data_IF_678985564505
#
_entry.id   IF_678985564505
#
_cell.length_a   1.000
_cell.length_b   1.000
_cell.length_c   1.000
_cell.angle_alpha   90.00
_cell.angle_beta   90.00
_cell.angle_gamma   90.00
#
_symmetry.space_group_name_H-M   'P 1'
#
loop_
_entity.id
_entity.type
_entity.pdbx_description
1 polymer ?
#
# COMPACT_ATOMS: atom_id res chain seq x y z
N UNK A 1 20.44 31.73 -21.56
CA UNK A 1 19.28 30.32 -22.46
C UNK A 1 18.23 30.39 -21.39
N UNK A 2 17.20 30.73 -22.06
CA UNK A 2 15.83 30.74 -21.07
C UNK A 2 14.39 29.99 -21.79
N UNK A 3 14.16 29.17 -21.26
CA UNK A 3 12.50 28.72 -21.35
C UNK A 3 11.60 28.40 -20.42
N UNK A 4 10.41 28.62 -20.88
CA UNK A 4 9.15 28.19 -19.84
C UNK A 4 8.73 27.20 -20.35
N UNK A 5 8.03 26.23 -19.44
CA UNK A 5 7.14 25.42 -19.69
C UNK A 5 6.14 25.17 -18.28
N UNK A 6 5.17 23.98 -18.19
CA UNK A 6 4.55 23.27 -17.14
C UNK A 6 5.03 22.06 -16.99
N UNK A 7 5.24 21.58 -15.69
CA UNK A 7 5.94 20.77 -14.93
C UNK A 7 5.21 19.80 -13.79
N UNK A 8 5.66 18.63 -13.95
CA UNK A 8 5.37 17.67 -12.83
C UNK A 8 6.70 17.95 -11.38
N UNK A 9 6.38 18.40 -10.65
CA UNK A 9 8.03 18.48 -9.27
C UNK A 9 7.96 16.45 -9.46
N UNK A 10 8.94 15.67 -9.68
CA UNK A 10 8.98 14.45 -9.15
C UNK A 10 10.21 14.50 -8.28
N UNK A 11 10.82 15.14 -7.50
CA UNK A 11 12.03 15.36 -6.72
C UNK A 11 12.08 16.41 -6.10
N UNK A 12 12.78 16.65 -4.48
CA UNK A 12 12.72 17.98 -4.17
C UNK A 12 13.84 17.44 -3.08
N UNK A 13 15.14 18.15 -3.54
CA UNK A 13 16.21 17.64 -2.38
C UNK A 13 17.25 19.31 -1.72
N UNK A 14 17.07 19.62 -0.32
CA UNK A 14 17.48 20.49 0.32
C UNK A 14 18.81 20.78 -0.49
N UNK A 15 19.27 22.33 -0.51
CA UNK A 15 20.73 22.79 -1.28
C UNK A 15 20.96 23.77 -0.51
N UNK A 16 22.27 23.81 0.30
CA UNK A 16 22.81 24.84 0.90
C UNK A 16 21.85 24.87 2.14
N UNK A 17 22.02 26.31 2.37
CA UNK A 17 20.90 27.19 3.24
C UNK A 17 19.82 27.65 3.39
N UNK A 18 19.47 27.46 2.20
CA UNK A 18 18.32 28.53 1.82
C UNK A 18 17.37 28.25 0.45
N UNK A 19 18.00 27.30 -0.19
CA UNK A 19 17.78 26.37 -1.63
C UNK A 19 17.56 25.32 -2.07
N UNK A 20 16.80 24.50 -2.58
CA UNK A 20 16.52 23.63 -2.95
C UNK A 20 16.66 23.21 -5.08
N UNK A 21 17.38 21.67 -5.07
CA UNK A 21 17.50 20.96 -6.22
C UNK A 21 15.84 20.64 -6.68
N UNK A 22 15.50 20.90 -7.27
CA UNK A 22 14.05 20.20 -7.73
C UNK A 22 14.19 19.53 -9.39
N UNK A 23 13.88 18.13 -9.09
CA UNK A 23 13.58 17.42 -10.14
C UNK A 23 12.36 17.47 -11.03
N UNK A 24 12.22 17.88 -11.98
CA UNK A 24 10.75 18.34 -12.68
C UNK A 24 10.56 17.46 -13.86
N UNK A 25 9.59 16.85 -14.26
CA UNK A 25 9.34 16.71 -15.56
C UNK A 25 8.45 17.39 -16.11
N UNK A 26 8.82 17.80 -17.37
CA UNK A 26 8.27 19.38 -18.21
C UNK A 26 7.32 18.27 -19.59
N UNK A 27 6.62 19.15 -20.36
CA UNK A 27 6.05 18.95 -21.27
C UNK A 27 7.06 18.66 -22.62
N UNK A 28 7.47 19.94 -22.78
CA UNK A 28 8.31 20.15 -23.91
C UNK A 28 9.63 19.56 -23.79
N UNK A 29 10.28 20.09 -22.72
CA UNK A 29 11.81 19.74 -22.21
C UNK A 29 12.01 18.92 -21.74
N UNK A 30 10.81 18.01 -21.38
CA UNK A 30 11.52 16.70 -20.93
C UNK A 30 11.73 16.75 -19.36
N UNK A 31 12.51 15.51 -18.80
CA UNK A 31 12.87 15.50 -17.37
C UNK A 31 13.98 16.38 -17.09
N UNK A 32 14.01 17.24 -16.06
CA UNK A 32 14.75 18.34 -15.78
C UNK A 32 15.00 18.78 -14.72
N UNK A 33 16.39 19.01 -13.64
CA UNK A 33 16.59 19.51 -12.62
C UNK A 33 17.54 20.93 -12.70
N UNK A 34 16.84 21.86 -11.42
CA UNK A 34 17.60 23.33 -11.58
C UNK A 34 17.07 23.69 -9.83
N UNK A 35 17.42 24.51 -9.91
CA UNK A 35 17.84 25.41 -8.46
C UNK A 35 17.04 26.43 -8.33
N UNK A 36 15.81 25.92 -7.41
CA UNK A 36 14.83 27.23 -6.59
C UNK A 36 15.68 28.07 -5.40
N UNK A 37 15.84 29.09 -5.79
CA UNK A 37 16.08 30.01 -4.60
C UNK A 37 15.41 30.00 -3.38
N UNK A 38 15.33 30.33 -2.14
CA UNK A 38 14.72 30.54 -1.16
C UNK A 38 13.68 29.03 -1.30
N UNK A 39 13.97 27.83 -2.10
CA UNK A 39 13.17 26.96 -1.76
C UNK A 39 13.23 26.04 -0.54
N UNK A 40 13.81 26.38 0.59
CA UNK A 40 13.56 26.08 1.66
C UNK A 40 12.52 26.88 2.44
N UNK A 41 11.91 28.31 2.12
CA UNK A 41 10.74 29.23 3.04
C UNK A 41 9.70 28.51 3.24
N UNK A 42 8.91 28.84 4.01
CA UNK A 42 7.58 28.24 4.14
C UNK A 42 6.85 28.71 3.35
N UNK A 43 6.60 29.63 2.34
CA UNK A 43 5.90 29.81 1.24
C UNK A 43 6.15 29.21 0.22
N UNK A 44 7.59 28.57 0.01
CA UNK A 44 7.66 27.81 -0.88
C UNK A 44 7.34 26.10 -0.56
N UNK A 45 7.54 26.04 0.73
CA UNK A 45 7.66 24.10 0.95
C UNK A 45 6.13 23.61 0.28
N UNK A 46 4.82 24.03 0.61
CA UNK A 46 3.87 23.26 -0.03
C UNK A 46 4.00 23.36 -1.57
N UNK A 47 4.79 24.59 -2.26
CA UNK A 47 4.79 24.26 -3.65
C UNK A 47 5.20 22.75 -4.31
N UNK A 48 6.82 23.17 -3.32
CA UNK A 48 7.77 22.18 -3.85
C UNK A 48 7.61 21.42 -3.04
N UNK A 49 6.31 19.73 -3.50
CA UNK A 49 6.22 18.61 -3.38
C UNK A 49 5.73 17.66 -4.29
N UNK A 50 6.85 16.39 -4.09
CA UNK A 50 5.88 15.97 -5.15
C UNK A 50 4.66 15.66 -5.64
N UNK A 51 4.17 15.42 -7.23
CA UNK A 51 3.28 15.07 -7.61
C UNK A 51 2.50 16.69 -7.34
N UNK A 52 3.26 17.44 -7.52
CA UNK A 52 2.56 19.04 -7.68
C UNK A 52 2.74 19.29 -9.26
N UNK A 53 2.19 20.49 -9.52
CA UNK A 53 2.03 21.18 -11.03
C UNK A 53 2.21 22.41 -10.58
N UNK A 54 3.41 23.15 -11.39
CA UNK A 54 3.88 24.16 -11.60
C UNK A 54 4.39 24.95 -12.98
N UNK A 55 3.74 26.30 -13.24
CA UNK A 55 4.25 26.27 -14.36
C UNK A 55 5.89 27.18 -13.73
N UNK A 56 6.68 27.13 -15.03
CA UNK A 56 8.42 27.47 -14.79
C UNK A 56 8.98 28.15 -15.63
N UNK A 57 9.92 28.89 -15.09
CA UNK A 57 10.90 29.27 -16.05
C UNK A 57 12.23 28.88 -15.76
N UNK A 58 13.17 28.09 -17.08
CA UNK A 58 14.45 27.56 -16.66
C UNK A 58 15.05 28.80 -17.14
N UNK A 59 16.59 28.89 -16.61
CA UNK A 59 17.58 29.97 -16.63
C UNK A 59 18.91 29.34 -16.48
N UNK A 60 19.57 29.33 -17.61
CA UNK A 60 21.00 29.21 -17.70
C UNK A 60 22.04 29.90 -18.23
N UNK A 61 23.44 29.61 -18.25
CA UNK A 61 24.21 30.31 -18.86
C UNK A 61 24.72 29.65 -20.38
N UNK A 62 24.88 28.52 -20.09
CA UNK A 62 24.91 27.49 -21.32
C UNK A 62 23.57 26.54 -20.64
N UNK A 63 23.27 25.57 -21.93
CA UNK A 63 22.63 24.35 -21.59
C UNK A 63 22.77 23.14 -20.73
N UNK A 64 23.87 22.97 -21.28
CA UNK A 64 24.54 22.07 -19.64
C UNK A 64 24.32 22.23 -18.18
N UNK A 65 24.20 23.33 -17.95
CA UNK A 65 24.03 23.48 -16.54
C UNK A 65 22.76 23.38 -16.17
N UNK A 66 22.98 23.46 -14.66
CA UNK A 66 21.67 22.88 -13.83
C UNK A 66 21.10 23.79 -13.97
N UNK A 67 21.03 25.69 -13.98
CA UNK A 67 20.32 26.91 -14.13
C UNK A 67 19.65 26.93 -12.78
N UNK A 68 18.65 27.90 -13.20
CA UNK A 68 17.94 28.39 -11.73
C UNK A 68 16.46 28.01 -12.43
N UNK A 69 15.35 27.61 -11.28
CA UNK A 69 13.59 27.31 -11.23
C UNK A 69 13.59 29.17 -10.42
N UNK A 70 12.19 29.17 -11.28
CA UNK A 70 11.03 30.54 -10.98
C UNK A 70 9.99 29.22 -11.14
N UNK A 71 9.32 29.36 -10.23
CA UNK A 71 8.41 28.32 -9.96
C UNK A 71 6.89 29.04 -9.77
N UNK A 72 5.60 28.96 -10.29
CA UNK A 72 4.54 29.40 -10.03
C UNK A 72 3.03 28.22 -10.01
N UNK A 73 2.54 28.06 -8.52
CA UNK A 73 2.05 26.78 -8.41
C UNK A 73 0.53 27.24 -9.78
N UNK A 74 0.87 25.81 -10.37
CA UNK A 74 -0.87 25.54 -10.82
C UNK A 74 -1.56 24.64 -10.28
N UNK A 75 -1.16 23.46 -10.22
CA UNK A 75 -2.06 22.32 -9.01
C UNK A 75 -1.22 21.63 -7.78
N UNK A 76 -1.94 21.96 -6.58
CA UNK A 76 -1.16 21.04 -5.46
C UNK A 76 -1.81 20.35 -4.97
N UNK A 77 -1.45 18.97 -5.13
CA UNK A 77 -1.97 17.63 -4.89
C UNK A 77 -1.44 17.46 -3.53
N UNK A 78 0.23 17.16 -3.22
CA UNK A 78 0.58 16.81 -1.99
C UNK A 78 -0.56 16.47 -0.76
N UNK A 79 -1.19 17.82 -0.34
CA UNK A 79 -2.09 17.51 0.39
C UNK A 79 -3.02 16.43 1.08
N UNK A 80 -3.69 16.29 -0.09
CA UNK A 80 -4.91 15.42 0.51
C UNK A 80 -3.87 13.96 -0.41
N UNK A 81 -2.97 13.88 -1.21
CA UNK A 81 -2.46 12.25 -1.40
C UNK A 81 -1.55 11.80 0.05
N UNK A 82 -0.99 12.77 0.74
CA UNK A 82 -0.24 11.92 1.95
C UNK A 82 -1.12 11.66 3.01
N UNK A 83 -2.23 11.42 3.42
CA UNK A 83 -2.74 11.11 4.33
C UNK A 83 -3.52 9.83 3.92
N UNK A 84 -3.45 9.29 2.76
CA UNK A 84 -3.83 8.12 2.05
C UNK A 84 -3.01 7.16 1.44
N UNK A 85 -2.30 6.32 2.56
CA UNK A 85 -0.98 5.06 2.36
C UNK A 85 -1.08 4.89 0.76
N UNK A 86 -2.34 4.20 -0.11
CA UNK A 86 -2.06 3.82 -1.52
C UNK A 86 -1.80 5.00 -2.52
N UNK A 87 -2.55 6.13 -2.52
CA UNK A 87 -2.13 7.52 -3.48
C UNK A 87 -1.04 7.98 -3.07
N UNK A 88 -0.30 7.86 -1.85
CA UNK A 88 1.27 8.17 -1.41
C UNK A 88 2.10 6.89 -2.22
N UNK A 89 1.76 6.04 -2.65
CA UNK A 89 2.73 5.14 -3.00
C UNK A 89 2.46 5.00 -4.55
N UNK A 90 1.24 5.15 -5.02
CA UNK A 90 0.90 5.80 -6.59
C UNK A 90 1.78 6.69 -6.82
N UNK A 91 1.83 7.79 -6.24
CA UNK A 91 2.56 9.08 -6.37
C UNK A 91 4.05 9.01 -6.20
N UNK A 92 4.76 8.04 -5.11
CA UNK A 92 6.10 7.61 -4.94
C UNK A 92 6.47 6.93 -6.29
N UNK A 93 5.53 5.94 -6.70
CA UNK A 93 5.92 5.25 -7.83
C UNK A 93 6.20 6.05 -9.17
N UNK A 94 4.99 6.57 -9.48
CA UNK A 94 5.54 7.47 -10.98
C UNK A 94 6.10 8.35 -10.62
N UNK A 95 6.43 9.08 -9.76
CA UNK A 95 7.88 10.38 -9.38
C UNK A 95 9.25 9.63 -9.57
N UNK A 96 9.31 8.44 -8.95
CA UNK A 96 10.04 7.50 -9.16
C UNK A 96 10.45 6.89 -10.09
N UNK A 97 9.60 6.08 -10.89
CA UNK A 97 9.68 6.16 -12.44
C UNK A 97 10.27 6.60 -13.44
N UNK A 98 10.00 8.08 -13.68
CA UNK A 98 9.90 9.30 -13.86
C UNK A 98 11.56 9.72 -14.23
N UNK A 99 12.33 9.15 -13.01
CA UNK A 99 13.34 9.51 -13.07
C UNK A 99 14.16 8.54 -13.83
N UNK A 100 13.73 7.63 -14.73
CA UNK A 100 14.55 6.61 -15.74
C UNK A 100 14.00 6.65 -16.78
N UNK A 101 13.57 7.91 -17.28
CA UNK A 101 13.33 9.23 -18.25
C UNK A 101 15.09 10.16 -18.63
N UNK A 102 15.32 9.62 -20.18
CA UNK A 102 16.57 10.57 -20.09
C UNK A 102 16.39 11.80 -19.89
N UNK A 103 16.99 12.77 -19.19
CA UNK A 103 16.84 13.73 -19.23
C UNK A 103 17.16 14.78 -20.34
N UNK A 104 16.21 16.00 -20.16
CA UNK A 104 16.15 17.06 -21.11
C UNK A 104 15.60 16.50 -22.76
N UNK A 105 15.23 15.08 -22.38
CA UNK A 105 14.08 14.41 -23.65
C UNK A 105 12.72 14.67 -23.38
N UNK A 106 11.72 15.34 -24.51
CA UNK A 106 10.52 15.88 -24.85
C UNK A 106 9.86 14.37 -24.53
N UNK A 107 8.92 13.84 -23.31
CA UNK A 107 8.26 12.61 -23.06
C UNK A 107 6.56 13.22 -23.10
N UNK A 108 6.57 13.92 -24.37
CA UNK A 108 4.90 14.65 -23.89
C UNK A 108 3.87 13.67 -23.34
N UNK A 109 3.63 12.23 -24.11
CA UNK A 109 2.84 10.97 -23.98
C UNK A 109 2.67 10.46 -22.42
N UNK A 110 4.11 10.63 -22.19
CA UNK A 110 4.54 10.10 -20.72
C UNK A 110 3.95 11.46 -19.44
N UNK A 111 4.26 12.35 -19.91
CA UNK A 111 3.97 13.30 -19.20
C UNK A 111 2.31 14.03 -18.85
N UNK A 112 1.39 13.78 -20.19
CA UNK A 112 -0.02 14.03 -20.46
C UNK A 112 -0.72 12.80 -19.24
N UNK A 113 -0.32 11.38 -20.03
CA UNK A 113 -0.34 10.63 -19.12
C UNK A 113 -0.82 10.54 -17.69
N UNK A 114 0.54 10.98 -17.28
CA UNK A 114 1.09 11.04 -15.77
C UNK A 114 0.13 12.15 -15.16
N UNK A 115 -0.26 13.14 -16.17
CA UNK A 115 -1.07 14.53 -15.35
C UNK A 115 -2.58 13.69 -15.35
N UNK A 116 -3.08 12.84 -15.78
CA UNK A 116 -4.16 11.94 -15.75
C UNK A 116 -4.01 10.84 -14.73
N UNK A 117 -3.76 10.31 -14.20
CA UNK A 117 -3.02 9.52 -13.07
C UNK A 117 -3.37 10.44 -12.30
N UNK A 118 -2.45 11.56 -11.74
CA UNK A 118 -2.22 12.37 -10.63
C UNK A 118 -3.67 13.09 -10.41
N UNK A 119 -4.48 13.32 -11.44
CA UNK A 119 -5.80 13.99 -11.62
C UNK A 119 -6.70 13.02 -11.10
N UNK A 120 -6.36 11.78 -11.29
CA UNK A 120 -7.27 10.84 -11.21
C UNK A 120 -7.31 10.27 -9.48
N UNK A 121 -5.65 10.82 -9.09
CA UNK A 121 -5.74 9.86 -7.93
C UNK A 121 -6.83 10.05 -6.30
N UNK A 122 -7.72 10.70 -6.40
CA UNK A 122 -8.74 11.21 -5.33
C UNK A 122 -9.57 9.88 -5.29
N UNK A 123 -9.89 8.82 -6.70
CA UNK A 123 -10.58 8.33 -7.11
C UNK A 123 -10.38 6.23 -7.07
N UNK A 124 -10.19 6.09 -5.95
CA UNK A 124 -9.62 4.62 -5.54
C UNK A 124 -10.03 3.42 -6.39
N UNK A 125 -10.88 3.55 -7.08
CA UNK A 125 -10.97 2.80 -8.47
C UNK A 125 -10.92 3.37 -9.75
N UNK A 126 -10.66 4.35 -9.90
CA UNK A 126 -9.62 5.40 -11.28
C UNK A 126 -8.02 4.68 -11.60
N UNK A 127 -7.70 5.57 -10.23
CA UNK A 127 -6.41 6.09 -10.30
C UNK A 127 -5.39 4.62 -10.80
N UNK A 128 -5.34 3.61 -10.01
CA UNK A 128 -4.79 2.40 -9.42
C UNK A 128 -4.75 1.61 -11.48
N UNK A 129 -5.99 1.68 -12.31
CA UNK A 129 -5.67 1.42 -13.52
C UNK A 129 -4.55 2.27 -14.43
N UNK A 130 -5.05 3.44 -14.37
CA UNK A 130 -4.50 4.84 -15.08
C UNK A 130 -2.81 4.70 -14.89
N UNK A 131 -2.45 4.37 -13.73
CA UNK A 131 -0.96 3.92 -13.17
C UNK A 131 -0.45 2.71 -13.60
N UNK A 132 -1.34 1.53 -13.74
CA UNK A 132 -0.29 0.56 -14.85
C UNK A 132 -0.56 0.48 -16.33
N UNK A 133 -1.38 1.05 -16.74
CA UNK A 133 -1.20 1.76 -18.03
C UNK A 133 -0.17 2.55 -18.67
N UNK A 134 -0.16 3.76 -17.17
CA UNK A 134 1.07 4.71 -17.53
C UNK A 134 2.94 3.96 -17.42
N UNK A 135 2.81 3.13 -16.49
CA UNK A 135 3.86 1.91 -16.47
C UNK A 135 4.02 1.26 -17.55
N UNK A 136 2.96 1.02 -18.43
CA UNK A 136 3.10 0.24 -19.65
C UNK A 136 3.22 1.22 -20.36
N UNK A 137 3.13 2.35 -20.87
CA UNK A 137 3.07 3.59 -21.49
C UNK A 137 4.93 4.02 -21.36
N UNK A 138 5.32 4.14 -20.19
CA UNK A 138 6.60 4.60 -20.04
C UNK A 138 7.87 2.97 -20.51
N UNK A 139 7.33 1.65 -19.89
CA UNK A 139 7.98 0.51 -20.86
C UNK A 139 8.06 0.65 -22.47
N UNK A 140 7.08 1.52 -22.93
CA UNK A 140 7.21 1.44 -24.36
C UNK A 140 8.03 2.66 -24.77
N UNK A 141 7.92 3.68 -24.15
CA UNK A 141 8.94 5.04 -24.53
C UNK A 141 10.00 4.50 -24.64
N UNK A 142 10.91 3.47 -23.34
CA UNK A 142 11.89 3.48 -22.93
C UNK A 142 12.53 2.14 -23.59
N UNK A 143 11.80 1.44 -24.62
CA UNK A 143 11.94 0.29 -25.87
C UNK A 143 12.12 -0.92 -25.02
N UNK A 144 10.69 -1.05 -24.40
CA UNK A 144 11.01 -2.16 -23.84
C UNK A 144 9.24 -2.17 -23.57
N UNK A 145 8.77 -2.14 -24.62
CA UNK A 145 6.72 -1.98 -24.66
C UNK A 145 6.76 -3.66 -24.77
N UNK A 146 5.18 -4.01 -24.22
CA UNK A 146 5.03 -5.52 -24.38
C UNK A 146 3.62 -5.39 -25.89
N UNK A 147 4.02 -6.18 -26.33
CA UNK A 147 3.32 -6.36 -27.55
C UNK A 147 1.88 -7.39 -27.16
N UNK A 148 0.86 -6.92 -26.64
CA UNK A 148 -0.63 -7.17 -26.35
C UNK A 148 -1.41 -7.92 -27.60
N UNK A 149 -1.18 -7.44 -28.44
CA UNK A 149 -2.05 -7.54 -30.01
C UNK A 149 -1.98 -8.69 -30.66
N UNK A 150 -1.13 -9.77 -30.61
CA UNK A 150 -0.87 -11.17 -31.01
C UNK A 150 0.36 -12.10 -30.59
N UNK A 151 -1.20 -13.09 -30.38
CA UNK A 151 -0.27 -13.97 -29.78
C UNK A 151 1.27 -14.39 -30.06
N UNK A 152 2.22 -14.95 -28.99
CA UNK A 152 3.61 -14.97 -29.29
C UNK A 152 3.77 -16.36 -29.99
N UNK A 153 2.46 -16.94 -30.01
CA UNK A 153 2.77 -18.93 -30.55
C UNK A 153 2.52 -19.13 -31.63
N UNK A 154 1.45 -18.34 -31.98
CA UNK A 154 0.43 -18.70 -33.31
C UNK A 154 0.19 -17.23 -34.41
N UNK A 155 0.74 -15.98 -33.80
CA UNK A 155 0.00 -14.94 -34.42
C UNK A 155 -1.25 -14.49 -34.01
N UNK A 156 -2.51 -15.44 -33.92
CA UNK A 156 -3.61 -15.18 -33.99
C UNK A 156 -3.50 -13.67 -32.87
N UNK A 157 -5.03 -13.15 -32.92
CA UNK A 157 -5.36 -12.08 -32.21
C UNK A 157 -6.77 -12.74 -31.32
N UNK A 158 -7.22 -13.93 -31.46
CA UNK A 158 -7.96 -14.87 -30.71
C UNK A 158 -7.47 -15.26 -28.92
N UNK A 159 -8.64 -14.79 -28.35
CA UNK A 159 -8.90 -15.25 -27.26
C UNK A 159 -7.01 -15.29 -26.48
N UNK A 160 -6.63 -14.30 -26.43
CA UNK A 160 -5.49 -13.46 -25.76
C UNK A 160 -5.74 -13.21 -24.30
N UNK A 161 -4.93 -14.13 -23.58
CA UNK A 161 -5.69 -14.15 -22.29
C UNK A 161 -4.14 -14.23 -20.99
N UNK A 162 -2.86 -14.62 -21.62
CA UNK A 162 -1.69 -14.44 -20.86
C UNK A 162 -1.09 -13.53 -21.96
N UNK A 163 0.15 -13.31 -20.70
CA UNK A 163 1.35 -12.74 -21.09
C UNK A 163 2.45 -13.41 -20.56
N UNK A 164 3.35 -13.44 -21.20
CA UNK A 164 4.50 -14.35 -21.82
C UNK A 164 5.68 -13.67 -20.44
N UNK A 165 6.29 -13.83 -19.36
CA UNK A 165 7.25 -13.26 -19.27
C UNK A 165 8.74 -13.11 -19.82
N UNK A 166 8.43 -14.20 -20.98
CA UNK A 166 10.03 -14.26 -21.74
C UNK A 166 10.29 -13.29 -22.60
N UNK A 167 8.88 -12.94 -23.03
CA UNK A 167 8.86 -12.15 -24.19
C UNK A 167 8.16 -11.28 -24.03
N UNK A 168 7.46 -10.68 -23.27
CA UNK A 168 6.49 -9.40 -22.72
C UNK A 168 5.26 -9.30 -23.82
N UNK A 169 5.07 -10.58 -24.59
CA UNK A 169 3.99 -11.03 -25.57
C UNK A 169 2.51 -11.36 -25.12
N UNK A 170 1.74 -11.43 -25.34
CA UNK A 170 0.63 -11.84 -25.35
C UNK A 170 0.61 -13.11 -26.38
N UNK A 171 -0.28 -14.59 -25.06
CA UNK A 171 -0.59 -15.45 -25.77
C UNK A 171 -2.17 -15.90 -25.05
N UNK A 172 -2.63 -16.68 -26.38
CA UNK A 172 -3.58 -17.34 -26.78
C UNK A 172 -3.89 -18.60 -25.22
N UNK A 173 -5.30 -18.76 -25.23
CA UNK A 173 -5.46 -19.55 -24.10
C UNK A 173 -5.42 -20.87 -24.89
N UNK A 174 -5.25 -21.56 -26.02
CA UNK A 174 -5.18 -22.87 -26.09
C UNK A 174 -3.37 -23.07 -26.35
N UNK A 175 -2.91 -21.99 -26.91
CA UNK A 175 -1.44 -22.03 -26.84
C UNK A 175 -0.55 -21.37 -25.58
N UNK A 176 -1.20 -21.21 -24.61
CA UNK A 176 -0.87 -21.03 -22.98
C UNK A 176 -1.08 -22.11 -22.27
N UNK A 177 -1.76 -22.86 -22.41
CA UNK A 177 -2.59 -24.22 -21.57
C UNK A 177 -1.69 -24.75 -21.04
N UNK A 178 -0.31 -25.44 -21.48
CA UNK A 178 0.59 -26.33 -21.01
C UNK A 178 1.38 -25.10 -20.11
N UNK A 179 1.76 -24.00 -20.53
CA UNK A 179 2.30 -22.94 -19.32
C UNK A 179 1.56 -22.04 -18.63
N UNK A 180 0.80 -22.46 -18.50
CA UNK A 180 -0.47 -21.48 -17.52
C UNK A 180 -0.09 -20.91 -16.48
N UNK A 181 0.74 -21.88 -15.37
CA UNK A 181 1.33 -21.22 -14.11
C UNK A 181 2.64 -20.37 -14.40
N UNK A 182 3.04 -20.77 -15.71
CA UNK A 182 4.14 -19.61 -15.53
C UNK A 182 3.63 -18.40 -16.12
N UNK A 183 2.86 -18.00 -16.94
CA UNK A 183 2.49 -17.04 -17.40
C UNK A 183 1.48 -16.25 -16.75
N UNK A 184 1.53 -14.79 -16.84
CA UNK A 184 0.94 -13.90 -16.24
C UNK A 184 -0.90 -13.72 -16.90
N UNK A 185 -1.82 -13.73 -15.92
CA UNK A 185 -3.18 -13.69 -16.89
C UNK A 185 -2.99 -12.07 -17.42
N UNK A 186 -3.26 -12.16 -18.45
CA UNK A 186 -3.72 -10.43 -19.23
C UNK A 186 -4.85 -9.90 -19.09
N UNK A 187 -4.62 -8.89 -18.01
CA UNK A 187 -6.05 -7.62 -17.88
C UNK A 187 -6.53 -7.40 -19.26
N UNK A 188 -7.78 -7.22 -19.00
CA UNK A 188 -8.69 -7.19 -20.36
C UNK A 188 -8.72 -5.46 -20.51
N UNK A 189 -8.46 -4.64 -19.69
CA UNK A 189 -8.33 -3.38 -19.61
C UNK A 189 -7.17 -3.00 -20.49
N UNK A 190 -5.92 -3.61 -20.10
CA UNK A 190 -4.81 -3.52 -21.12
C UNK A 190 -4.86 -3.96 -22.62
N UNK A 191 -5.97 -4.75 -22.69
CA UNK A 191 -6.40 -4.89 -24.10
C UNK A 191 -6.78 -4.08 -24.96
N UNK A 192 -7.70 -3.46 -24.37
CA UNK A 192 -8.98 -2.52 -25.13
C UNK A 192 -10.27 -2.99 -24.50
N UNK A 193 -10.16 -3.23 -23.29
CA UNK A 193 -11.46 -3.04 -22.40
C UNK A 193 -11.70 -1.80 -21.65
N UNK A 194 -12.57 -1.57 -20.81
CA UNK A 194 -13.32 -0.23 -20.81
C UNK A 194 -12.78 -0.31 -18.95
N UNK A 195 -13.11 -1.15 -18.36
CA UNK A 195 -13.33 -1.27 -16.81
C UNK A 195 -12.20 -1.98 -15.94
N UNK A 196 -11.81 -1.89 -14.85
CA UNK A 196 -10.59 -2.37 -13.98
C UNK A 196 -11.25 -3.06 -13.22
N UNK A 197 -11.29 -4.30 -13.02
CA UNK A 197 -11.67 -4.87 -11.41
C UNK A 197 -9.99 -4.60 -10.32
N UNK A 198 -10.52 -4.97 -9.42
CA UNK A 198 -9.05 -4.84 -8.28
C UNK A 198 -8.12 -5.74 -8.33
N UNK A 199 -8.27 -7.37 -9.08
CA UNK A 199 -7.82 -8.55 -9.42
C UNK A 199 -6.90 -8.17 -10.62
N UNK A 200 -7.20 -7.51 -11.41
CA UNK A 200 -7.17 -7.05 -12.79
C UNK A 200 -6.12 -6.03 -12.51
N UNK A 201 -6.47 -4.76 -11.54
CA UNK A 201 -5.60 -3.94 -11.42
C UNK A 201 -4.10 -4.57 -10.70
N UNK A 202 -4.68 -5.76 -10.22
CA UNK A 202 -3.24 -6.24 -9.37
C UNK A 202 -2.32 -7.22 -10.00
N UNK A 203 -3.39 -7.90 -11.07
CA UNK A 203 -2.04 -8.40 -12.26
C UNK A 203 -1.59 -7.52 -13.32
N UNK A 204 -1.89 -6.51 -13.25
CA UNK A 204 -1.31 -5.10 -14.05
C UNK A 204 -0.34 -4.87 -13.84
N UNK A 205 -0.11 -4.93 -11.93
CA UNK A 205 0.90 -4.44 -11.42
C UNK A 205 2.07 -5.48 -11.30
N UNK A 206 2.08 -6.34 -11.29
CA UNK A 206 2.65 -7.44 -11.67
C UNK A 206 3.03 -7.98 -12.80
N UNK A 207 2.45 -7.56 -13.81
CA UNK A 207 3.20 -7.82 -15.55
C UNK A 207 3.96 -6.21 -15.53
N UNK A 208 3.83 -5.38 -14.93
CA UNK A 208 4.91 -4.54 -15.27
C UNK A 208 5.30 -3.86 -14.53
N UNK A 209 5.30 -4.42 -13.14
CA UNK A 209 5.91 -4.96 -12.23
C UNK A 209 7.49 -5.78 -12.79
N UNK A 210 7.18 -7.07 -13.21
CA UNK A 210 8.29 -7.71 -13.15
C UNK A 210 9.43 -7.23 -14.75
N UNK A 211 8.50 -6.70 -16.08
CA UNK A 211 9.03 -5.82 -16.84
C UNK A 211 10.37 -4.69 -16.32
N UNK A 212 9.47 -3.93 -15.59
CA UNK A 212 10.24 -2.72 -15.25
C UNK A 212 11.33 -3.01 -14.15
N UNK A 213 10.82 -3.94 -13.50
CA UNK A 213 12.47 -4.47 -13.06
C UNK A 213 13.25 -5.11 -13.51
N UNK A 214 12.84 -6.12 -14.32
CA UNK A 214 14.14 -6.92 -15.20
C UNK A 214 14.83 -5.88 -16.28
N UNK A 215 14.15 -4.91 -16.77
CA UNK A 215 15.03 -4.39 -17.99
C UNK A 215 15.37 -2.95 -17.75
N UNK A 216 14.62 -2.23 -16.67
CA UNK A 216 14.87 -0.83 -16.32
C UNK A 216 15.92 -0.62 -15.23
N UNK A 217 15.32 -1.18 -13.79
CA UNK A 217 15.90 -1.02 -12.64
C UNK A 217 16.90 -2.15 -12.40
N UNK A 218 16.87 -3.26 -12.14
CA UNK A 218 17.83 -4.15 -11.97
C UNK A 218 19.17 -3.75 -12.84
N UNK A 219 19.30 -3.57 -14.09
CA UNK A 219 20.70 -3.33 -14.91
C UNK A 219 21.05 -1.83 -14.97
N UNK A 220 20.55 -1.05 -14.07
CA UNK A 220 20.93 -0.12 -13.21
C UNK A 220 21.66 0.46 -11.90
N UNK A 221 21.42 -1.14 -11.75
CA UNK A 221 21.43 -1.19 -10.10
C UNK A 221 20.27 -0.38 -9.20
N UNK A 222 19.72 -0.08 -9.46
CA UNK A 222 18.15 0.81 -8.61
C UNK A 222 17.86 0.15 -7.95
N UNK A 223 17.75 -0.23 -6.90
CA UNK A 223 16.82 -0.49 -5.91
C UNK A 223 15.75 0.24 -6.11
N UNK A 224 14.72 -0.34 -7.19
CA UNK A 224 13.43 0.44 -7.25
C UNK A 224 12.20 0.18 -5.63
N UNK A 225 12.24 0.54 -4.82
CA UNK A 225 11.34 -0.21 -4.29
C UNK A 225 10.09 0.22 -4.44
N UNK A 226 9.01 -0.79 -4.97
CA UNK A 226 8.10 -0.13 -5.27
C UNK A 226 6.98 -0.34 -4.06
N UNK A 227 6.45 0.76 -3.74
CA UNK A 227 5.57 1.06 -2.55
C UNK A 227 4.16 0.47 -3.19
N UNK A 228 3.53 0.79 -4.28
CA UNK A 228 2.52 0.70 -4.56
C UNK A 228 1.63 -0.69 -4.79
N UNK A 229 2.56 -2.11 -5.08
CA UNK A 229 1.88 -3.19 -4.69
C UNK A 229 1.88 -3.63 -3.79
N UNK A 230 2.09 -2.24 -2.38
CA UNK A 230 1.96 -2.99 -1.07
C UNK A 230 0.38 -2.60 -0.39
N UNK A 231 -0.04 -1.74 -1.41
CA UNK A 231 -1.11 -0.52 -0.59
C UNK A 231 -2.59 -0.79 -1.41
N UNK A 232 -2.65 -1.37 -2.66
CA UNK A 232 -3.52 -1.64 -3.48
C UNK A 232 -4.40 -2.96 -2.68
N UNK A 233 -3.73 -3.84 -2.09
CA UNK A 233 -4.08 -5.05 -1.25
C UNK A 233 -4.08 -4.89 -0.01
N UNK A 234 -5.31 -4.70 0.72
CA UNK A 234 -5.32 -5.08 1.93
C UNK A 234 -5.59 -6.33 2.52
N UNK A 235 -5.05 -7.26 1.10
CA UNK A 235 -4.69 -8.63 0.93
C UNK A 235 -3.59 -8.87 0.38
N UNK A 236 -2.74 -9.27 1.62
CA UNK A 236 -1.44 -10.60 1.69
C UNK A 236 -0.96 -11.53 0.47
N UNK A 237 -0.82 -10.85 -0.97
CA UNK A 237 -0.25 -11.70 -1.65
C UNK A 237 0.97 -11.38 -2.31
N UNK A 238 2.29 -10.93 -1.64
CA UNK A 238 3.07 -10.62 -2.45
C UNK A 238 4.50 -10.42 -1.51
N UNK A 239 5.24 -11.74 -0.97
CA UNK A 239 6.45 -11.66 -0.33
C UNK A 239 6.99 -13.09 -0.63
N UNK A 240 8.29 -13.16 -1.23
CA UNK A 240 9.61 -13.99 -0.88
C UNK A 240 9.07 -14.86 0.31
N UNK A 241 9.59 -16.07 0.61
CA UNK A 241 9.39 -17.08 1.47
C UNK A 241 9.02 -16.94 3.00
N UNK A 242 9.25 -15.41 3.22
CA UNK A 242 8.86 -14.97 4.44
C UNK A 242 7.27 -14.65 4.05
N UNK A 243 6.35 -15.22 3.68
CA UNK A 243 5.01 -14.59 3.91
C UNK A 243 4.69 -13.86 5.53
N UNK A 244 3.82 -12.86 5.54
CA UNK A 244 3.55 -12.16 7.08
C UNK A 244 2.26 -13.06 7.60
N UNK A 245 2.70 -13.60 8.30
CA UNK A 245 1.40 -14.23 9.03
C UNK A 245 0.55 -13.76 10.01
N UNK A 246 0.83 -12.33 10.27
CA UNK A 246 0.44 -11.38 11.02
C UNK A 246 -0.60 -10.52 10.39
N UNK A 247 -1.36 -10.60 10.29
CA UNK A 247 -2.66 -9.65 10.14
C UNK A 247 -2.30 -8.05 10.51
N UNK A 248 -4.23 -7.25 10.69
CA UNK A 248 -3.96 -6.25 11.64
C UNK A 248 -4.00 -6.80 12.97
N UNK A 249 -3.83 -5.55 13.97
CA UNK A 249 -4.69 -5.49 15.37
C UNK A 249 -5.91 -5.67 15.36
N UNK A 250 -6.68 -6.59 15.37
CA UNK A 250 -8.52 -7.04 16.08
C UNK A 250 -8.69 -5.89 17.04
N UNK A 251 -7.86 -6.29 18.29
CA UNK A 251 -8.62 -5.37 19.22
C UNK A 251 -7.74 -5.70 20.56
N UNK A 252 -7.54 -4.68 21.58
CA UNK A 252 -7.52 -5.09 22.72
C UNK A 252 -8.39 -5.27 23.85
N UNK A 253 -8.09 -6.54 24.27
CA UNK A 253 -9.36 -6.74 25.73
C UNK A 253 -8.55 -5.94 26.96
N UNK A 254 -9.22 -5.66 28.03
CA UNK A 254 -8.84 -4.84 29.21
C UNK A 254 -10.20 -5.21 29.88
N UNK A 255 -9.78 -6.62 31.08
CA UNK A 255 -10.02 -6.62 32.01
C UNK A 255 -11.08 -5.51 32.93
N UNK A 256 -12.28 -5.78 33.61
CA UNK A 256 -12.45 -4.71 34.50
C UNK A 256 -13.15 -5.42 35.49
N UNK A 257 -12.88 -4.44 37.04
CA UNK A 257 -13.78 -5.00 38.11
C UNK A 257 -15.52 -4.11 37.86
N UNK A 258 -15.37 -3.73 37.54
CA UNK A 258 -17.08 -3.26 36.98
C UNK A 258 -17.31 -2.41 35.77
N UNK A 259 -18.09 -2.85 34.50
CA UNK A 259 -18.27 -3.16 32.76
C UNK A 259 -19.03 -1.96 32.60
N UNK A 260 -19.99 -1.41 33.51
CA UNK A 260 -20.87 -0.17 33.55
C UNK A 260 -19.88 0.90 34.03
N UNK A 261 -19.04 0.77 34.73
CA UNK A 261 -18.11 1.86 34.65
C UNK A 261 -17.41 2.15 33.54
N UNK A 262 -16.72 1.22 33.65
CA UNK A 262 -15.49 0.74 32.28
C UNK A 262 -15.96 1.59 31.02
N UNK A 263 -17.26 1.47 30.67
CA UNK A 263 -18.13 1.60 29.64
C UNK A 263 -18.04 3.25 29.62
N UNK A 264 -18.74 3.63 30.83
CA UNK A 264 -18.89 5.40 30.74
C UNK A 264 -17.60 6.26 30.69
N UNK A 265 -16.34 5.66 31.48
CA UNK A 265 -15.18 6.10 31.17
C UNK A 265 -14.51 6.52 29.45
N UNK A 266 -14.75 5.40 28.92
CA UNK A 266 -14.50 5.34 27.65
C UNK A 266 -15.81 6.42 26.65
N UNK A 267 -17.02 6.72 26.48
CA UNK A 267 -18.17 7.09 26.29
C UNK A 267 -17.67 8.50 26.80
N UNK A 268 -18.23 9.10 28.15
CA UNK A 268 -18.72 10.61 29.03
C UNK A 268 -17.28 11.12 28.76
N UNK A 269 -15.78 10.50 29.12
CA UNK A 269 -14.97 11.23 29.48
C UNK A 269 -13.85 11.31 27.81
N UNK A 270 -13.82 10.50 27.21
CA UNK A 270 -13.23 9.88 26.29
C UNK A 270 -13.51 10.75 25.07
N UNK A 271 -15.61 10.39 24.52
CA UNK A 271 -16.18 10.42 23.64
C UNK A 271 -15.93 9.58 22.41
N UNK A 272 -15.96 8.53 22.63
CA UNK A 272 -15.93 6.81 22.37
C UNK A 272 -17.29 6.47 22.00
N UNK A 273 -17.64 5.59 21.00
CA UNK A 273 -18.41 5.25 21.12
C UNK A 273 -18.65 4.14 21.20
N UNK A 274 -19.23 3.37 22.34
CA UNK A 274 -19.86 2.41 22.93
C UNK A 274 -20.70 1.64 22.39
N UNK A 275 -20.00 0.30 22.63
CA UNK A 275 -21.87 -0.55 22.45
C UNK A 275 -22.74 -1.05 23.69
N UNK A 276 -23.83 -1.60 23.97
CA UNK A 276 -24.26 -2.20 24.82
C UNK A 276 -23.76 -3.41 25.26
N UNK A 277 -23.67 -3.89 26.38
CA UNK A 277 -22.86 -5.32 27.26
C UNK A 277 -23.74 -6.70 26.56
N UNK A 278 -22.79 -7.14 26.07
CA UNK A 278 -22.80 -8.61 25.65
C UNK A 278 -22.80 -9.74 26.10
N UNK A 279 -23.13 -10.43 26.95
CA UNK A 279 -23.06 -11.91 27.66
C UNK A 279 -22.67 -12.56 26.74
N UNK A 280 -21.57 -13.19 26.92
CA UNK A 280 -21.06 -14.90 26.55
C UNK A 280 -20.43 -15.62 26.67
N UNK A 281 -21.66 -15.93 27.17
CA UNK A 281 -21.44 -17.39 28.18
C UNK A 281 -20.73 -19.03 27.61
N UNK A 282 -20.60 -18.67 26.54
CA UNK A 282 -19.43 -19.84 25.96
C UNK A 282 -18.25 -19.80 26.36
N UNK A 283 -17.90 -18.24 26.86
CA UNK A 283 -16.54 -17.69 27.09
C UNK A 283 -16.28 -17.16 28.28
N UNK A 284 -17.09 -17.32 28.95
CA UNK A 284 -17.31 -16.71 30.41
C UNK A 284 -17.14 -15.76 31.01
N UNK A 285 -17.68 -14.40 30.22
CA UNK A 285 -17.53 -12.89 29.84
C UNK A 285 -18.76 -12.25 29.61
N UNK A 286 -18.69 -11.33 30.05
CA UNK A 286 -19.30 -9.89 29.33
C UNK A 286 -18.68 -9.21 28.98
N UNK A 287 -18.95 -8.83 27.19
CA UNK A 287 -18.22 -7.85 26.48
C UNK A 287 -18.78 -6.29 26.42
N UNK A 288 -17.90 -5.49 26.44
CA UNK A 288 -18.29 -4.11 25.89
C UNK A 288 -17.40 -3.46 24.58
N UNK A 289 -17.98 -3.39 23.25
CA UNK A 289 -17.05 -2.99 22.46
C UNK A 289 -17.13 -1.06 22.73
N UNK A 290 -15.77 -0.79 22.71
CA UNK A 290 -15.56 0.47 22.29
C UNK A 290 -14.75 0.75 20.76
N UNK A 291 -15.84 1.53 19.57
CA UNK A 291 -14.98 1.72 18.54
C UNK A 291 -14.06 2.78 18.21
N UNK A 292 -13.29 1.98 17.78
CA UNK A 292 -12.35 3.71 17.46
C UNK A 292 -12.06 3.43 15.53
N UNK A 293 -11.33 3.99 15.24
CA UNK A 293 -11.52 4.21 13.64
C UNK A 293 -10.48 3.07 12.65
N UNK A 294 -9.78 2.89 14.01
CA UNK A 294 -8.28 1.63 13.48
C UNK A 294 -8.42 0.38 14.13
N UNK A 295 -9.03 0.12 14.96
CA UNK A 295 -9.26 -0.65 15.76
C UNK A 295 -10.65 -1.23 17.05
N UNK A 296 -10.30 -1.84 17.79
CA UNK A 296 -11.37 -2.24 19.20
C UNK A 296 -11.03 -2.28 20.46
N UNK A 297 -11.41 -1.70 21.66
CA UNK A 297 -11.03 -1.81 22.96
C UNK A 297 -12.29 -3.11 23.30
N UNK A 298 -12.15 -4.22 23.59
CA UNK A 298 -13.16 -4.59 24.57
C UNK A 298 -12.46 -4.59 25.93
N UNK A 299 -13.58 -4.11 26.61
CA UNK A 299 -13.60 -4.50 27.77
C UNK A 299 -14.45 -5.57 28.30
N UNK A 300 -14.02 -6.45 29.26
CA UNK A 300 -14.13 -7.67 29.75
C UNK A 300 -14.62 -7.79 31.53
N UNK A 301 -15.99 -8.28 31.63
CA UNK A 301 -16.07 -8.42 32.94
C UNK A 301 -16.44 -9.94 33.12
N UNK A 302 -16.10 -10.78 34.32
CA UNK A 302 -16.49 -12.05 34.50
C UNK A 302 -18.05 -12.49 34.01
N UNK A 303 -18.01 -13.54 33.79
CA UNK A 303 -19.94 -13.72 33.64
C UNK A 303 -19.63 -15.10 33.73
N UNK A 304 -20.29 -15.97 34.95
CA UNK A 304 -20.29 -17.37 36.10
C UNK A 304 -19.18 -17.49 36.62
N UNK A 305 -18.86 -18.76 37.94
CA UNK A 305 -18.25 -18.78 38.38
C UNK A 305 -16.47 -19.29 38.05
N UNK A 306 -16.83 -19.55 36.94
CA UNK A 306 -15.83 -20.64 36.28
C UNK A 306 -14.67 -19.34 35.08
N UNK A 307 -15.15 -17.87 35.14
CA UNK A 307 -14.64 -17.13 34.48
C UNK A 307 -13.40 -17.09 34.24
N UNK A 308 -12.76 -17.45 32.71
CA UNK A 308 -10.94 -17.17 32.85
C UNK A 308 -10.77 -15.83 33.21
N UNK A 309 -10.79 -15.26 33.11
CA UNK A 309 -10.49 -13.42 33.64
C UNK A 309 -10.62 -13.13 34.95
N UNK A 310 -11.61 -14.37 35.83
CA UNK A 310 -11.49 -14.22 37.43
C UNK A 310 -10.37 -13.65 38.15
N UNK A 311 -8.98 -14.83 37.70
CA UNK A 311 -7.79 -14.90 38.37
C UNK A 311 -7.11 -13.94 38.03
N UNK A 312 -7.10 -13.16 36.69
CA UNK A 312 -6.25 -11.93 36.58
C UNK A 312 -7.07 -11.22 37.36
N UNK A 313 -7.96 -10.86 37.44
CA UNK A 313 -8.84 -9.20 38.47
C UNK A 313 -8.42 -9.75 39.62
N UNK A 314 -8.18 -10.71 40.21
CA UNK A 314 -8.17 -10.97 41.39
C UNK A 314 -6.24 -10.65 41.92
N UNK A 315 -5.72 -10.85 40.54
CA UNK A 315 -4.29 -10.48 40.48
C UNK A 315 -4.21 -8.93 40.61
N UNK A 316 -5.22 -8.32 39.37
CA UNK A 316 -5.32 -6.63 39.20
C UNK A 316 -6.70 -6.27 39.90
N UNK A 317 -6.42 -6.21 40.72
CA UNK A 317 -7.92 -5.52 40.96
C UNK A 317 -8.64 -4.41 40.84
N UNK A 318 -7.87 -3.50 40.24
CA UNK A 318 -8.26 -2.34 39.51
C UNK A 318 -8.24 -2.14 38.19
N UNK A 319 -8.78 -3.84 37.50
CA UNK A 319 -8.17 -4.20 35.87
C UNK A 319 -7.05 -3.54 35.19
N UNK A 320 -6.88 -4.44 34.33
CA UNK A 320 -5.62 -4.15 32.83
C UNK A 320 -6.13 -4.70 32.13
N UNK A 321 -5.19 -4.61 31.27
CA UNK A 321 -4.65 -4.91 30.11
C UNK A 321 -4.58 -6.45 30.09
N UNK A 322 -5.54 -7.29 29.56
CA UNK A 322 -5.62 -8.80 29.60
C UNK A 322 -4.73 -9.36 28.80
N UNK A 323 -5.37 -8.84 26.94
CA UNK A 323 -4.71 -9.71 25.93
C UNK A 323 -4.74 -8.62 24.68
N UNK A 324 -3.97 -9.01 23.56
CA UNK A 324 -4.11 -8.60 22.42
C UNK A 324 -4.44 -9.02 21.53
N UNK A 325 -5.55 -8.98 20.46
CA UNK A 325 -5.87 -9.60 19.65
C UNK A 325 -5.33 -9.52 17.96
N UNK A 326 -4.70 -10.21 17.34
CA UNK A 326 -4.10 -10.00 15.94
C UNK A 326 -4.93 -11.04 14.98
N UNK A 327 -5.45 -10.48 13.79
CA UNK A 327 -6.21 -11.65 12.75
C UNK A 327 -4.85 -12.13 12.03
N UNK A 328 -5.18 -13.33 11.22
CA UNK A 328 -4.61 -14.44 10.32
C UNK A 328 -4.84 -14.88 9.23
N UNK A 329 -4.12 -14.93 8.17
CA UNK A 329 -5.16 -15.16 7.09
C UNK A 329 -5.85 -16.60 6.96
N UNK A 330 -4.76 -17.87 7.74
CA UNK A 330 -4.98 -19.42 7.67
C UNK A 330 -4.91 -19.15 9.58
N UNK A 331 -5.57 -19.44 10.36
CA UNK A 331 -5.39 -19.84 11.85
C UNK A 331 -4.15 -21.26 11.92
N UNK A 332 -4.90 -22.42 10.93
CA UNK A 332 -4.84 -23.35 11.16
C UNK A 332 -3.00 -23.56 10.96
N UNK A 333 -2.94 -23.29 9.36
CA UNK A 333 -1.43 -22.51 9.19
C UNK A 333 -0.49 -21.66 10.06
N UNK A 334 -0.79 -20.47 10.45
CA UNK A 334 -0.55 -19.75 11.57
C UNK A 334 0.02 -20.71 12.63
N UNK A 335 -0.65 -21.56 13.41
CA UNK A 335 -0.47 -22.18 14.46
C UNK A 335 0.60 -23.47 14.54
N UNK A 336 0.22 -24.32 13.48
CA UNK A 336 1.43 -25.15 12.71
C UNK A 336 2.94 -24.91 12.82
N UNK A 337 2.87 -23.34 12.04
CA UNK A 337 4.24 -22.84 11.62
C UNK A 337 4.67 -22.15 13.32
N UNK A 338 3.62 -21.75 14.18
CA UNK A 338 4.13 -21.38 15.42
C UNK A 338 4.95 -22.48 16.65
N UNK A 339 4.08 -23.61 16.56
CA UNK A 339 4.35 -24.82 17.67
C UNK A 339 5.87 -25.29 16.73
N UNK A 340 5.88 -25.21 15.33
CA UNK A 340 7.00 -25.66 14.30
C UNK A 340 8.68 -24.58 15.05
N UNK A 341 7.94 -23.51 15.65
CA UNK A 341 9.43 -23.12 16.07
C UNK A 341 9.21 -22.14 17.41
N UNK A 342 8.42 -23.54 17.89
CA UNK A 342 8.59 -23.74 19.74
C UNK A 342 7.81 -22.90 20.64
N UNK A 343 6.81 -22.12 19.83
CA UNK A 343 5.60 -21.14 20.74
C UNK A 343 4.87 -22.05 20.83
N UNK A 344 4.42 -22.01 22.51
CA UNK A 344 3.16 -22.64 23.06
C UNK A 344 2.03 -21.87 22.92
N UNK A 345 0.86 -23.11 21.93
CA UNK A 345 -0.29 -22.80 21.82
C UNK A 345 -1.34 -23.03 23.30
N UNK A 346 -1.73 -22.54 23.81
CA UNK A 346 -3.12 -22.79 25.06
C UNK A 346 -4.44 -23.48 24.32
N UNK A 347 -5.10 -24.54 25.09
CA UNK A 347 -6.13 -24.64 25.41
C UNK A 347 -5.77 -26.39 24.40
N UNK A 348 -4.81 -26.85 24.46
CA UNK A 348 -4.92 -28.10 23.44
C UNK A 348 -4.52 -27.84 22.00
N UNK A 349 -4.45 -26.26 21.04
CA UNK A 349 -4.13 -26.24 19.81
C UNK A 349 -4.96 -26.52 18.84
N UNK A 350 -6.39 -26.79 19.34
CA UNK A 350 -7.56 -26.77 18.24
C UNK A 350 -7.87 -25.15 18.57
N UNK A 351 -8.16 -24.67 17.31
CA UNK A 351 -8.97 -23.39 17.48
C UNK A 351 -10.56 -23.64 18.31
N UNK A 352 -10.81 -22.36 18.50
CA UNK A 352 -11.90 -22.04 19.58
C UNK A 352 -12.87 -21.25 18.90
N UNK A 353 -14.41 -21.29 18.84
CA UNK A 353 -14.99 -20.02 18.32
C UNK A 353 -14.75 -19.39 19.26
N UNK A 354 -14.39 -17.92 18.72
CA UNK A 354 -14.47 -16.84 20.00
C UNK A 354 -15.51 -15.77 19.73
N UNK A 355 -15.78 -14.85 20.73
CA UNK A 355 -16.96 -13.61 20.79
C UNK A 355 -17.21 -13.28 19.21
N UNK A 356 -16.64 -13.21 18.33
CA UNK A 356 -16.71 -12.33 17.28
C UNK A 356 -16.87 -13.76 15.99
N UNK A 357 -17.46 -15.18 16.61
CA UNK A 357 -17.80 -15.94 15.98
C UNK A 357 -16.97 -16.87 15.22
N UNK A 358 -15.42 -16.28 14.95
CA UNK A 358 -14.65 -16.87 14.46
C UNK A 358 -13.68 -17.62 15.37
N UNK A 359 -12.87 -18.58 14.69
CA UNK A 359 -11.59 -19.39 15.00
C UNK A 359 -10.80 -18.75 15.82
N UNK A 360 -10.46 -18.83 17.19
CA UNK A 360 -9.48 -18.22 17.79
C UNK A 360 -8.26 -19.28 18.34
N UNK A 361 -7.12 -18.81 18.80
CA UNK A 361 -6.13 -19.29 19.75
C UNK A 361 -5.47 -18.63 20.08
N UNK A 362 -5.00 -19.10 21.05
CA UNK A 362 -4.17 -18.04 22.76
C UNK A 362 -2.99 -18.95 22.82
N UNK A 363 -1.60 -17.67 22.59
CA UNK A 363 -0.20 -18.47 22.60
C UNK A 363 0.02 -17.66 24.16
N UNK A 364 0.93 -18.36 24.65
CA UNK A 364 1.42 -18.90 26.11
C UNK A 364 2.15 -17.05 25.78
N UNK A 365 1.93 -16.37 27.46
CA UNK A 365 2.94 -15.39 27.53
C UNK A 365 4.27 -15.26 27.57
N UNK A 366 4.64 -16.33 28.42
CA UNK A 366 6.35 -16.49 28.37
C UNK A 366 6.81 -16.55 27.33
N UNK A 367 6.48 -16.73 26.26
CA UNK A 367 7.04 -16.68 24.36
C UNK A 367 6.82 -15.22 23.94
N UNK A 368 5.81 -14.33 24.33
CA UNK A 368 5.52 -13.11 24.13
C UNK A 368 5.76 -11.95 24.72
N UNK A 369 6.92 -11.74 25.57
CA UNK A 369 7.33 -10.73 26.28
C UNK A 369 6.36 -10.36 27.40
N UNK A 370 5.65 -11.58 28.38
CA UNK A 370 4.44 -11.35 28.93
C UNK A 370 3.42 -10.95 27.97
N UNK A 371 3.33 -10.61 26.81
CA UNK A 371 1.72 -10.30 26.70
C UNK A 371 0.73 -11.74 26.36
N UNK A 372 -0.32 -11.88 26.58
CA UNK A 372 -0.98 -12.86 26.41
C UNK A 372 -1.40 -12.95 24.97
N UNK A 373 -1.17 -13.50 23.97
CA UNK A 373 -1.73 -13.14 22.63
C UNK A 373 -2.77 -13.55 22.18
N UNK A 374 -3.94 -13.57 21.41
CA UNK A 374 -4.93 -14.05 20.48
C UNK A 374 -4.75 -13.98 19.00
N UNK A 375 -5.21 -14.85 18.44
CA UNK A 375 -4.91 -15.16 17.17
C UNK A 375 -6.24 -15.64 16.72
N UNK A 376 -7.12 -14.66 15.85
CA UNK A 376 -8.50 -14.80 15.20
C UNK A 376 -8.17 -14.90 14.04
N UNK A 377 -8.87 -15.52 13.05
CA UNK A 377 -9.05 -15.83 11.56
C UNK A 377 -9.84 -14.77 11.45
N UNK A 378 -8.99 -14.25 10.41
CA UNK A 378 -9.35 -12.56 9.07
C UNK A 378 -11.01 -12.58 8.62
#
# INVERSE_FOLDING_TARGET
MEWRDEGIILAVRKHGESSAIVDILTREHGRSMGLVRGGRSRTMRPVLQAGNSVALSWRARLEEHLGNFTLDPIRLRAGFIIEHPARLAGLVTLAGLSQFLPEREPHQRIYDAGLLVLDAIEDDHLWPALLARWEMGLLDELGFGLDLERCAATGSRDELVYVSPKSGKAVSRIAGEAYREKLFALPSFLSGGSEANPAEVTEAFRITGYFLDRHVADPRGAKFRRRAKRCLHGSSKCRSEQCDMLGRLNHVAIAVPDLAAGARLYADTLGAKVSPPQPEPAHGVTVVFVELPNTKIELLEPLGENSPIAGFLEKNPSGGIHHVCYEVEDIMAARDRLVARGARVLGGGEPKIGAHGKPVLFLHPKDFNGTLVELEQA
#
